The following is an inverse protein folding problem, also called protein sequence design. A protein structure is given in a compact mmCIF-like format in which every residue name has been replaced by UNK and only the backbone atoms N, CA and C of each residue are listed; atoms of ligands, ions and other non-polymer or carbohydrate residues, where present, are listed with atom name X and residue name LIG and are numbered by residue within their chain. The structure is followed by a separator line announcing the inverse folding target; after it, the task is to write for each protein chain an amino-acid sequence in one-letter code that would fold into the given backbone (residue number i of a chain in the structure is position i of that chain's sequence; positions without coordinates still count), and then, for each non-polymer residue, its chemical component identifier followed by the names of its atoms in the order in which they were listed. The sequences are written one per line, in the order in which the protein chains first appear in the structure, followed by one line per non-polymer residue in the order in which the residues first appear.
data_IF_443489331523
#
_entry.id   IF_443489331523
#
_cell.length_a   1.000
_cell.length_b   1.000
_cell.length_c   1.000
_cell.angle_alpha   90.00
_cell.angle_beta   90.00
_cell.angle_gamma   90.00
#
_symmetry.space_group_name_H-M   'P 1'
#
loop_
_entity.id
_entity.type
_entity.pdbx_description
1 polymer ?
#
# COMPACT_ATOMS: atom_id res chain seq x y z
N UNK A 1 0.03 12.41 -4.29
CA UNK A 1 0.34 11.13 -3.95
C UNK A 1 0.77 10.17 -2.96
N UNK A 2 0.54 9.05 -3.04
CA UNK A 2 0.53 8.69 -1.67
C UNK A 2 1.99 8.23 -1.15
N UNK A 3 2.04 8.08 -0.26
CA UNK A 3 3.28 7.59 0.89
C UNK A 3 2.95 6.36 1.61
N UNK A 4 3.74 5.34 1.57
CA UNK A 4 3.43 4.42 2.49
C UNK A 4 5.09 3.86 2.96
N UNK A 5 4.21 3.36 4.43
CA UNK A 5 5.34 2.85 5.05
C UNK A 5 5.03 1.85 5.89
N UNK A 6 5.66 1.26 6.70
CA UNK A 6 5.79 0.10 7.57
C UNK A 6 5.01 -1.17 6.67
N UNK A 7 5.48 -1.12 5.74
CA UNK A 7 5.15 -2.01 4.63
C UNK A 7 5.94 -3.59 5.18
N UNK A 8 4.75 -4.25 5.44
CA UNK A 8 5.25 -6.12 5.82
C UNK A 8 4.10 -7.06 5.09
N UNK A 9 4.72 -8.19 4.61
CA UNK A 9 4.47 -9.02 4.35
C UNK A 9 3.86 -10.52 5.18
N UNK A 10 3.02 -10.96 5.41
CA UNK A 10 2.46 -12.15 6.26
C UNK A 10 1.91 -12.78 5.12
N UNK A 11 2.46 -14.22 4.43
CA UNK A 11 1.87 -15.17 3.69
C UNK A 11 1.32 -14.41 2.15
N UNK A 12 -0.18 -14.35 2.40
CA UNK A 12 -0.42 -14.16 1.24
C UNK A 12 -1.20 -12.54 1.52
N UNK A 13 -0.71 -11.73 2.67
CA UNK A 13 -1.36 -10.28 2.59
C UNK A 13 -0.34 -9.33 2.49
N UNK A 14 -0.19 -8.15 2.63
CA UNK A 14 0.02 -7.09 2.82
C UNK A 14 -0.24 -5.81 3.87
N UNK A 15 0.48 -5.69 4.57
CA UNK A 15 -0.04 -4.19 6.20
C UNK A 15 0.93 -3.11 5.47
N UNK A 16 0.20 -2.25 5.64
CA UNK A 16 1.11 -0.56 5.38
C UNK A 16 0.15 0.03 6.00
N UNK A 17 0.80 1.24 6.06
CA UNK A 17 0.24 2.92 6.10
C UNK A 17 0.25 3.47 4.64
N UNK A 18 -0.75 4.00 4.42
CA UNK A 18 -1.03 5.16 3.49
C UNK A 18 -1.15 6.52 4.41
N UNK A 19 -0.40 7.43 3.58
CA UNK A 19 -0.45 8.82 3.50
C UNK A 19 -0.94 9.60 2.98
N UNK A 20 -1.89 10.17 2.61
CA UNK A 20 -2.81 11.12 1.32
C UNK A 20 -1.91 12.31 1.29
N UNK A 21 -1.20 12.30 -0.04
CA UNK A 21 -0.18 13.28 0.34
C UNK A 21 0.88 13.55 1.19
N UNK A 22 1.33 11.98 1.33
CA UNK A 22 2.65 11.83 2.62
C UNK A 22 2.03 12.90 3.53
N UNK A 23 1.04 13.65 4.12
CA UNK A 23 0.46 14.48 5.27
C UNK A 23 0.11 13.11 6.47
N UNK A 24 0.99 13.00 7.50
CA UNK A 24 0.96 12.40 8.52
C UNK A 24 -0.30 12.20 9.41
N UNK A 25 -1.16 13.54 9.15
CA UNK A 25 -2.39 13.01 9.91
C UNK A 25 -3.54 12.31 8.95
N UNK A 26 -3.25 11.71 8.03
CA UNK A 26 -4.19 11.56 7.19
C UNK A 26 -3.31 9.94 6.84
N UNK A 27 -3.26 9.43 7.50
CA UNK A 27 -3.06 8.15 7.86
C UNK A 27 -4.15 7.12 7.44
N UNK A 28 -4.15 5.92 6.23
CA UNK A 28 -4.91 4.77 6.55
C UNK A 28 -4.36 3.03 6.63
N UNK A 29 -4.45 2.45 7.63
CA UNK A 29 -3.79 1.37 7.93
C UNK A 29 -4.46 0.38 6.75
N UNK A 30 -3.75 -0.21 5.83
CA UNK A 30 -4.35 -0.80 4.97
C UNK A 30 -4.12 -2.16 5.05
N UNK A 31 -4.65 -3.35 4.96
CA UNK A 31 -4.20 -5.05 4.42
C UNK A 31 -4.58 -5.07 3.48
N UNK A 32 -4.20 -6.13 2.66
CA UNK A 32 -4.51 -6.09 1.44
C UNK A 32 -3.77 -7.42 0.93
N UNK A 33 -4.64 -8.28 0.18
CA UNK A 33 -4.15 -10.23 -0.49
C UNK A 33 -3.79 -9.59 -1.49
N UNK A 34 -2.48 -9.84 -2.06
CA UNK A 34 -1.34 -9.76 -3.26
C UNK A 34 -2.14 -10.72 -4.30
N UNK A 35 -3.10 -12.08 -4.62
CA UNK A 35 -3.32 -12.33 -5.54
C UNK A 35 -4.42 -11.48 -6.27
N UNK A 36 -5.31 -11.26 -5.05
CA UNK A 36 -6.81 -10.42 -5.13
C UNK A 36 -6.63 -8.83 -5.43
N UNK A 37 -5.71 -8.35 -4.44
CA UNK A 37 -5.38 -6.59 -4.30
C UNK A 37 -7.19 -6.13 -4.03
N UNK A 38 -7.27 -7.32 -2.98
CA UNK A 38 -8.58 -6.52 -2.04
C UNK A 38 -8.36 -6.78 -0.90
N UNK A 39 -8.67 -5.44 -0.23
CA UNK A 39 -8.79 -4.76 0.80
C UNK A 39 -9.29 -6.03 2.13
N UNK A 40 -8.67 -6.47 3.08
CA UNK A 40 -9.10 -7.44 3.79
C UNK A 40 -9.89 -6.40 5.39
N UNK A 41 -8.97 -5.46 5.67
CA UNK A 41 -9.75 -4.72 6.68
C UNK A 41 -10.37 -4.23 6.44
N UNK A 42 -11.13 -2.86 7.76
CA UNK A 42 -11.88 -1.88 6.78
C UNK A 42 -11.31 -0.37 7.12
N UNK A 43 -10.00 -0.53 6.14
CA UNK A 43 -9.66 0.59 5.38
C UNK A 43 -10.52 0.99 4.23
N UNK A 44 -10.07 2.66 4.23
CA UNK A 44 -10.75 3.21 3.52
C UNK A 44 -10.70 2.40 1.57
N UNK A 45 -11.37 2.89 0.75
CA UNK A 45 -10.75 2.40 -0.67
C UNK A 45 -11.14 3.57 -1.42
N UNK A 46 -10.19 4.54 -1.31
CA UNK A 46 -9.87 5.68 -2.51
C UNK A 46 -8.72 5.61 -3.21
N UNK A 47 -8.64 6.58 -3.67
CA UNK A 47 -7.60 6.62 -4.82
C UNK A 47 -6.07 6.42 -4.64
N UNK A 48 -6.09 7.20 -3.13
CA UNK A 48 -4.98 6.97 -2.24
C UNK A 48 -4.44 5.62 -1.99
N UNK A 49 -5.62 4.63 -1.18
CA UNK A 49 -5.18 3.33 -0.70
C UNK A 49 -4.99 2.06 -1.92
N UNK A 50 -5.90 2.73 -3.33
CA UNK A 50 -6.07 1.95 -4.54
C UNK A 50 -4.41 2.01 -5.34
N UNK A 51 -4.05 3.33 -5.28
CA UNK A 51 -2.53 3.64 -5.79
C UNK A 51 -1.38 3.21 -5.38
N UNK A 52 -1.43 2.96 -3.62
CA UNK A 52 -0.52 2.68 -2.81
C UNK A 52 -0.59 0.70 -2.56
N UNK A 53 -1.69 0.23 -2.86
CA UNK A 53 -1.70 -1.43 -3.71
C UNK A 53 -1.45 -1.34 -5.05
N UNK A 54 -1.48 -0.50 -6.01
CA UNK A 54 -0.88 -0.81 -6.99
C UNK A 54 0.57 -0.70 -7.18
N UNK A 55 0.89 0.51 -6.49
CA UNK A 55 2.11 0.41 -6.25
C UNK A 55 3.15 -0.89 -5.81
N UNK A 56 2.34 -1.13 -4.56
CA UNK A 56 3.67 -2.48 -3.93
C UNK A 56 3.35 -3.68 -5.02
N UNK A 57 2.40 -3.60 -5.70
CA UNK A 57 1.99 -5.18 -6.46
C UNK A 57 3.01 -5.01 -7.40
N UNK A 58 3.09 -3.84 -8.43
CA UNK A 58 4.15 -3.35 -9.46
C UNK A 58 5.87 -3.66 -8.97
N UNK A 59 6.09 -3.21 -7.48
CA UNK A 59 7.07 -3.57 -7.30
C UNK A 59 7.57 -5.02 -6.83
N UNK A 60 6.85 -5.43 -6.42
CA UNK A 60 6.61 -7.12 -6.15
C UNK A 60 7.26 -7.98 -7.60
N UNK A 61 6.39 -7.49 -8.83
CA UNK A 61 6.74 -8.02 -10.05
C UNK A 61 8.09 -7.99 -9.96
N UNK A 62 8.65 -7.06 -9.55
CA UNK A 62 9.95 -6.46 -10.57
C UNK A 62 11.33 -7.26 -9.46
N UNK A 63 10.57 -7.29 -8.03
CA UNK A 63 11.76 -7.60 -6.93
C UNK A 63 11.51 -8.80 -5.73
N UNK A 64 11.90 -9.67 -5.66
CA UNK A 64 11.30 -10.40 -4.65
C UNK A 64 11.47 -9.99 -3.29
N UNK A 65 12.42 -8.89 -2.97
CA UNK A 65 12.14 -7.82 -1.52
C UNK A 65 11.19 -7.02 -1.83
N UNK A 66 10.48 -6.46 -0.55
CA UNK A 66 9.66 -5.98 -0.12
C UNK A 66 10.14 -4.60 0.32
N UNK A 67 9.84 -3.72 0.44
CA UNK A 67 10.81 -2.14 0.95
C UNK A 67 9.64 -1.92 1.94
N UNK A 68 10.25 -1.01 2.68
CA UNK A 68 9.46 -0.91 3.78
C UNK A 68 8.65 0.62 3.47
N UNK A 69 9.37 1.16 2.66
CA UNK A 69 8.90 2.35 2.36
C UNK A 69 8.60 2.39 0.77
N UNK A 70 7.66 2.98 0.45
CA UNK A 70 7.57 3.64 -0.81
C UNK A 70 6.58 4.23 -0.92
N UNK A 71 6.76 5.16 -2.76
CA UNK A 71 5.84 6.31 -2.91
C UNK A 71 4.82 6.01 -4.17
N UNK A 72 3.79 6.65 -4.74
CA UNK A 72 3.19 6.45 -5.59
C UNK A 72 2.76 8.14 -5.97
N UNK A 73 2.73 8.43 -7.37
CA UNK A 73 2.83 10.05 -7.91
C UNK A 73 2.31 9.50 -9.02
N UNK A 74 1.38 10.32 -9.01
CA UNK A 74 0.11 10.60 -10.53
C UNK A 74 -0.25 12.00 -10.49
N UNK A 75 -0.87 11.85 -11.90
CA UNK A 75 -1.15 13.33 -12.32
C UNK A 75 -3.02 13.26 -11.97
#
# INVERSE_FOLDING_TARGET
MVKMDNIERNGNVISMDCYEEGDLNRRHHVIFDVSTLEIKNQAVNNVYTRQGIWRIHNIMKESPELPKRASSYWC
#
